data_IF_761886095409
#
_entry.id   IF_761886095409
#
_cell.length_a   1.000
_cell.length_b   1.000
_cell.length_c   1.000
_cell.angle_alpha   90.00
_cell.angle_beta   90.00
_cell.angle_gamma   90.00
#
_symmetry.space_group_name_H-M   'P 1'
#
loop_
_entity.id
_entity.type
_entity.pdbx_description
1 polymer ?
#
# COMPACT_ATOMS: atom_id res chain seq x y z
N UNK A 1 -22.99 77.94 -30.04
CA UNK A 1 -24.07 77.37 -31.10
C UNK A 1 -24.79 76.04 -30.94
N UNK A 2 -25.54 75.77 -31.11
CA UNK A 2 -25.97 74.66 -30.89
C UNK A 2 -26.06 73.20 -31.76
N UNK A 3 -26.25 72.35 -31.23
CA UNK A 3 -26.47 70.87 -31.84
C UNK A 3 -26.03 69.60 -30.70
N UNK A 4 -27.52 68.87 -30.28
CA UNK A 4 -28.55 68.34 -30.71
C UNK A 4 -27.89 66.88 -31.32
N UNK A 5 -27.88 66.12 -30.15
CA UNK A 5 -27.68 64.50 -30.64
C UNK A 5 -28.69 63.72 -29.52
N UNK A 6 -29.56 63.52 -30.25
CA UNK A 6 -30.94 62.78 -29.50
C UNK A 6 -30.54 60.81 -29.68
N UNK A 7 -30.48 60.54 -28.33
CA UNK A 7 -30.51 58.91 -28.06
C UNK A 7 -31.30 58.80 -26.76
N UNK A 8 -32.28 57.41 -27.04
CA UNK A 8 -33.22 57.66 -26.67
C UNK A 8 -33.34 56.93 -25.33
N UNK A 9 -34.35 57.30 -24.51
CA UNK A 9 -34.86 56.32 -22.98
C UNK A 9 -35.34 55.58 -23.74
N UNK A 10 -34.18 54.25 -23.66
CA UNK A 10 -35.06 53.14 -23.56
C UNK A 10 -35.33 52.71 -22.11
N UNK A 11 -36.69 51.94 -22.00
CA UNK A 11 -37.44 51.41 -21.23
C UNK A 11 -36.52 50.68 -19.94
N UNK A 12 -36.94 51.11 -18.58
CA UNK A 12 -36.69 49.61 -17.96
C UNK A 12 -37.61 48.99 -17.81
N UNK A 13 -37.12 47.82 -18.50
CA UNK A 13 -37.58 46.70 -18.35
C UNK A 13 -37.35 45.86 -17.32
N UNK A 14 -38.03 46.02 -16.22
CA UNK A 14 -38.10 45.15 -14.46
C UNK A 14 -38.42 44.00 -14.50
N UNK A 15 -38.09 43.01 -16.04
CA UNK A 15 -38.74 42.27 -15.51
C UNK A 15 -37.21 40.72 -15.61
N UNK A 16 -35.92 41.28 -15.16
CA UNK A 16 -34.59 40.42 -15.29
C UNK A 16 -34.38 39.65 -14.27
N UNK A 17 -34.97 40.91 -12.63
CA UNK A 17 -34.52 39.89 -11.59
C UNK A 17 -35.03 39.25 -10.86
N UNK A 18 -36.67 39.29 -10.93
CA UNK A 18 -37.49 38.30 -10.35
C UNK A 18 -37.47 37.03 -11.28
N UNK A 19 -37.08 37.01 -12.29
CA UNK A 19 -36.54 35.68 -13.13
C UNK A 19 -35.20 34.86 -12.78
N UNK A 20 -34.14 35.81 -12.61
CA UNK A 20 -33.12 35.66 -11.66
C UNK A 20 -33.35 34.91 -10.24
N UNK A 21 -34.02 35.67 -9.50
CA UNK A 21 -34.79 35.40 -8.20
C UNK A 21 -35.59 34.19 -8.30
N UNK A 22 -36.33 33.43 -9.13
CA UNK A 22 -37.29 32.75 -9.27
C UNK A 22 -36.11 31.36 -9.65
N UNK A 23 -35.45 31.37 -10.66
CA UNK A 23 -34.16 30.78 -11.22
C UNK A 23 -33.32 29.93 -9.69
N UNK A 24 -32.83 31.21 -8.97
CA UNK A 24 -32.21 30.92 -7.80
C UNK A 24 -32.78 30.23 -7.03
N UNK A 25 -34.34 30.75 -6.48
CA UNK A 25 -35.37 29.66 -5.66
C UNK A 25 -35.35 28.24 -6.50
N UNK A 26 -35.70 28.33 -7.92
CA UNK A 26 -35.63 26.88 -8.37
C UNK A 26 -34.29 25.64 -7.96
N UNK A 27 -33.41 26.64 -7.81
CA UNK A 27 -31.67 25.78 -7.93
C UNK A 27 -31.86 25.64 -6.42
N UNK A 28 -32.70 26.07 -5.27
CA UNK A 28 -32.54 26.27 -3.74
C UNK A 28 -33.68 25.68 -3.50
N UNK A 29 -35.12 25.40 -4.10
CA UNK A 29 -35.83 24.29 -3.84
C UNK A 29 -35.68 22.85 -4.32
N UNK A 30 -34.23 22.18 -5.14
CA UNK A 30 -33.74 21.23 -4.78
C UNK A 30 -34.31 20.22 -3.65
N UNK A 31 -35.86 19.21 -3.31
CA UNK A 31 -35.86 19.16 -2.34
C UNK A 31 -34.34 18.37 -1.17
N UNK A 32 -34.12 18.86 0.05
CA UNK A 32 -32.92 18.30 0.92
C UNK A 32 -32.94 17.10 1.08
N UNK A 33 -32.32 15.80 -0.32
CA UNK A 33 -33.06 14.26 -0.29
C UNK A 33 -32.23 13.72 -1.23
N UNK A 34 -30.76 14.42 -1.55
CA UNK A 34 -30.23 13.91 -2.11
C UNK A 34 -28.62 13.52 -1.60
N UNK A 35 -29.30 12.74 -0.35
CA UNK A 35 -27.48 12.12 0.43
C UNK A 35 -27.58 11.05 1.19
N UNK A 36 -29.11 10.36 1.35
CA UNK A 36 -29.08 9.21 1.85
C UNK A 36 -30.47 8.29 0.68
N UNK A 37 -29.84 6.83 0.12
CA UNK A 37 -30.83 5.99 -0.44
C UNK A 37 -32.21 5.79 -0.15
N UNK A 38 -33.18 6.56 -0.64
CA UNK A 38 -34.31 6.76 0.18
C UNK A 38 -35.51 5.06 -0.27
N UNK A 39 -35.03 4.52 -1.66
CA UNK A 39 -35.73 3.30 -1.36
C UNK A 39 -35.40 2.67 -1.49
N UNK A 40 -35.73 1.22 -0.95
CA UNK A 40 -34.55 -0.17 -0.98
C UNK A 40 -34.40 -0.32 -2.23
N UNK A 41 -34.94 0.03 -3.40
CA UNK A 41 -33.51 -0.40 -4.67
C UNK A 41 -32.92 0.63 -4.62
N UNK A 42 -32.76 1.53 -4.33
CA UNK A 42 -31.23 2.70 -4.37
C UNK A 42 -30.48 2.14 -3.07
N UNK A 43 -30.91 1.76 -1.78
CA UNK A 43 -29.93 1.14 -0.79
C UNK A 43 -29.51 0.18 -1.47
N UNK A 44 -29.82 -1.12 -2.00
CA UNK A 44 -29.64 -1.91 -2.21
C UNK A 44 -28.61 -1.99 -3.49
N UNK A 45 -29.07 -0.63 -4.69
CA UNK A 45 -27.69 -0.17 -5.65
C UNK A 45 -25.86 -0.02 -5.21
N UNK A 46 -26.64 1.05 -4.09
CA UNK A 46 -25.27 1.64 -3.23
C UNK A 46 -24.73 0.57 -2.69
N UNK A 47 -25.18 -0.43 -2.21
CA UNK A 47 -24.79 -1.43 -1.27
C UNK A 47 -23.53 -2.43 -2.53
N UNK A 48 -24.68 -2.66 -3.39
CA UNK A 48 -24.21 -2.92 -4.73
C UNK A 48 -22.84 -2.54 -5.50
N UNK A 49 -22.79 -1.38 -5.62
CA UNK A 49 -21.40 -0.57 -5.76
C UNK A 49 -20.62 -0.43 -5.01
N UNK A 50 -20.58 -0.23 -3.54
CA UNK A 50 -19.52 -0.25 -2.71
C UNK A 50 -18.92 -1.86 -2.25
N UNK A 51 -19.71 -3.06 -2.75
CA UNK A 51 -19.45 -4.30 -2.68
C UNK A 51 -18.23 -4.32 -3.90
N UNK A 52 -18.94 -4.02 -5.16
CA UNK A 52 -18.22 -3.65 -6.50
C UNK A 52 -16.66 -2.61 -6.30
N UNK A 53 -16.38 -2.07 -5.77
CA UNK A 53 -15.30 -1.33 -5.61
C UNK A 53 -14.15 -2.24 -4.70
N UNK A 54 -14.82 -2.22 -3.42
CA UNK A 54 -14.21 -3.06 -2.64
C UNK A 54 -13.67 -4.46 -3.67
N UNK A 55 -14.04 -4.97 -4.16
CA UNK A 55 -13.85 -6.13 -4.98
C UNK A 55 -12.95 -5.69 -5.99
N UNK A 56 -12.92 -5.18 -6.82
CA UNK A 56 -11.88 -4.27 -7.33
C UNK A 56 -10.95 -3.41 -6.78
N UNK A 57 -10.82 -3.22 -5.24
CA UNK A 57 -9.96 -2.96 -4.71
C UNK A 57 -8.90 -4.13 -4.61
N UNK A 58 -9.59 -5.03 -3.98
CA UNK A 58 -9.21 -6.30 -3.75
C UNK A 58 -8.37 -7.19 -4.72
N UNK A 59 -9.00 -7.16 -5.96
CA UNK A 59 -8.06 -7.70 -6.86
C UNK A 59 -7.23 -6.84 -7.19
N UNK A 60 -6.73 -5.48 -7.64
CA UNK A 60 -5.85 -4.81 -7.66
C UNK A 60 -4.78 -5.15 -6.75
N UNK A 61 -4.60 -5.29 -5.18
CA UNK A 61 -4.23 -5.98 -4.15
C UNK A 61 -3.30 -6.96 -4.36
N UNK A 62 -4.97 -8.02 -4.98
CA UNK A 62 -3.99 -9.18 -5.07
C UNK A 62 -2.87 -9.31 -6.35
N UNK A 63 -3.50 -8.80 -7.15
CA UNK A 63 -2.24 -8.53 -8.51
C UNK A 63 -1.05 -7.85 -8.29
N UNK A 64 -1.20 -7.06 -7.12
CA UNK A 64 0.22 -6.53 -6.48
C UNK A 64 1.11 -7.93 -6.15
N UNK A 65 0.59 -7.78 -5.29
CA UNK A 65 1.05 -9.54 -4.32
C UNK A 65 1.49 -10.68 -5.19
N UNK A 66 0.69 -11.00 -6.49
CA UNK A 66 1.01 -11.75 -7.44
C UNK A 66 2.52 -11.48 -7.89
N UNK A 67 2.62 -10.33 -8.47
CA UNK A 67 3.88 -9.59 -8.86
C UNK A 67 5.07 -9.68 -8.61
N UNK A 68 4.66 -8.99 -7.00
CA UNK A 68 6.11 -8.87 -5.91
C UNK A 68 6.30 -10.57 -6.26
N UNK A 69 5.28 -11.38 -5.98
CA UNK A 69 5.68 -12.74 -5.84
C UNK A 69 6.59 -13.28 -6.65
N UNK A 70 5.90 -13.08 -8.00
CA UNK A 70 6.83 -13.36 -9.08
C UNK A 70 7.88 -13.00 -9.46
N UNK A 71 8.22 -11.78 -8.91
CA UNK A 71 10.08 -11.02 -8.92
C UNK A 71 10.71 -11.45 -8.05
N UNK A 72 9.65 -12.25 -7.25
CA UNK A 72 10.86 -12.59 -6.34
C UNK A 72 10.81 -13.93 -6.89
N UNK A 73 10.57 -14.66 -6.82
CA UNK A 73 10.21 -16.21 -7.81
C UNK A 73 11.75 -16.20 -8.79
N UNK A 74 11.43 -14.89 -9.75
CA UNK A 74 12.46 -15.26 -10.68
C UNK A 74 13.85 -14.25 -10.26
N UNK A 75 13.65 -14.17 -9.23
CA UNK A 75 15.28 -13.52 -8.74
C UNK A 75 15.70 -14.85 -7.65
N UNK A 76 14.85 -16.00 -7.10
CA UNK A 76 15.24 -17.22 -6.86
C UNK A 76 15.93 -17.92 -8.09
N UNK A 77 15.37 -18.22 -9.64
CA UNK A 77 15.70 -18.73 -10.21
C UNK A 77 17.09 -18.32 -10.70
N UNK A 78 17.21 -17.34 -10.84
CA UNK A 78 18.35 -16.99 -11.43
C UNK A 78 19.65 -17.02 -10.37
N UNK A 79 19.33 -17.01 -8.47
CA UNK A 79 20.22 -17.29 -7.37
C UNK A 79 20.49 -18.93 -8.05
N UNK A 80 19.37 -19.82 -8.03
CA UNK A 80 19.79 -21.48 -8.44
C UNK A 80 20.23 -21.05 -9.64
N UNK A 81 20.31 -20.71 -10.59
CA UNK A 81 20.90 -20.55 -11.83
C UNK A 81 22.73 -20.78 -11.62
N UNK A 82 22.81 -19.30 -10.43
CA UNK A 82 24.42 -18.71 -10.77
C UNK A 82 24.81 -19.94 -9.16
N UNK A 83 24.32 -20.75 -8.11
CA UNK A 83 24.38 -21.45 -7.21
C UNK A 83 24.63 -22.87 -8.19
N UNK A 84 24.06 -23.13 -9.51
CA UNK A 84 24.25 -24.39 -9.88
C UNK A 84 25.93 -24.57 -10.93
N UNK A 85 25.86 -23.24 -11.38
CA UNK A 85 27.44 -22.70 -11.93
C UNK A 85 28.18 -23.02 -11.42
N UNK A 86 28.65 -22.49 -10.37
CA UNK A 86 29.36 -23.02 -8.98
C UNK A 86 29.70 -24.16 -8.57
N UNK A 87 28.70 -25.11 -8.94
CA UNK A 87 28.56 -26.62 -8.33
C UNK A 87 29.52 -27.23 -9.78
N UNK A 88 28.73 -27.09 -10.53
CA UNK A 88 29.21 -27.53 -11.96
C UNK A 88 30.91 -27.11 -12.09
N UNK A 89 31.39 -26.15 -12.09
CA UNK A 89 32.78 -25.14 -11.93
C UNK A 89 33.44 -25.82 -10.76
N UNK A 90 32.92 -26.33 -9.36
CA UNK A 90 33.80 -26.73 -8.75
C UNK A 90 33.55 -28.57 -9.10
N UNK A 91 32.55 -29.35 -9.91
CA UNK A 91 32.90 -30.43 -10.26
C UNK A 91 33.90 -30.46 -10.98
N UNK A 92 34.24 -30.10 -12.03
CA UNK A 92 35.27 -29.67 -13.15
C UNK A 92 36.10 -30.01 -12.53
N UNK A 93 36.71 -28.65 -11.64
CA UNK A 93 37.89 -29.16 -11.12
C UNK A 93 38.46 -30.09 -9.87
N UNK A 94 37.44 -30.60 -9.21
CA UNK A 94 37.20 -31.67 -8.59
C UNK A 94 37.66 -33.09 -9.36
N UNK A 95 37.27 -33.16 -10.12
CA UNK A 95 37.20 -34.28 -11.39
C UNK A 95 38.80 -34.28 -11.86
N UNK A 96 38.92 -33.18 -12.61
CA UNK A 96 40.51 -33.00 -12.84
C UNK A 96 41.54 -33.22 -12.00
N UNK A 97 41.54 -32.78 -10.61
CA UNK A 97 42.57 -32.75 -9.28
C UNK A 97 42.31 -34.56 -8.59
N UNK A 98 40.92 -35.11 -9.38
CA UNK A 98 41.31 -36.61 -8.96
C UNK A 98 41.77 -37.82 -9.58
N UNK A 99 42.05 -37.14 -10.86
CA UNK A 99 43.08 -37.87 -11.46
C UNK A 99 44.48 -37.99 -11.35
N UNK A 100 44.82 -37.54 -10.75
CA UNK A 100 46.23 -37.02 -9.96
C UNK A 100 47.03 -36.07 -10.81
N UNK A 101 48.49 -35.92 -9.88
CA UNK A 101 49.34 -34.86 -9.75
C UNK A 101 49.66 -34.60 -11.56
N UNK A 102 49.95 -35.94 -11.85
CA UNK A 102 50.59 -35.64 -13.71
C UNK A 102 49.52 -35.11 -14.59
N UNK A 103 48.34 -35.37 -14.32
CA UNK A 103 46.63 -34.70 -14.64
C UNK A 103 46.61 -33.31 -14.39
N UNK A 104 47.02 -32.99 -13.61
CA UNK A 104 46.73 -31.50 -13.11
C UNK A 104 48.23 -31.04 -13.72
N UNK A 105 49.42 -31.11 -13.61
CA UNK A 105 50.38 -30.61 -13.95
C UNK A 105 49.98 -30.17 -15.97
N UNK A 106 49.16 -31.39 -16.61
CA UNK A 106 49.13 -31.01 -17.87
C UNK A 106 47.73 -30.15 -17.49
N UNK A 107 46.77 -30.07 -16.87
CA UNK A 107 46.03 -29.28 -17.12
C UNK A 107 45.89 -27.62 -16.48
N UNK A 108 47.20 -27.58 -15.45
CA UNK A 108 47.93 -26.64 -14.64
C UNK A 108 46.86 -25.19 -15.30
N UNK A 109 47.03 -24.68 -16.48
CA UNK A 109 46.56 -23.58 -17.21
C UNK A 109 44.48 -23.60 -17.12
N UNK A 110 44.50 -24.61 -18.07
CA UNK A 110 42.99 -24.80 -17.83
C UNK A 110 42.42 -25.09 -16.10
N UNK A 111 42.81 -25.70 -15.07
CA UNK A 111 42.56 -25.63 -13.80
C UNK A 111 43.13 -24.35 -13.34
N UNK A 112 43.97 -23.66 -13.75
CA UNK A 112 44.11 -22.03 -13.14
C UNK A 112 42.66 -21.08 -13.55
N UNK A 113 42.18 -21.19 -15.20
CA UNK A 113 41.18 -20.42 -15.60
C UNK A 113 39.91 -20.89 -14.50
N UNK A 114 39.52 -22.25 -14.27
CA UNK A 114 38.16 -22.16 -14.10
C UNK A 114 38.28 -22.34 -11.81
N UNK A 115 39.36 -22.28 -11.48
CA UNK A 115 39.65 -21.75 -10.40
C UNK A 115 39.37 -20.02 -10.12
N UNK A 116 40.17 -19.17 -11.30
CA UNK A 116 39.65 -17.97 -11.58
C UNK A 116 38.10 -18.00 -11.70
N UNK A 117 37.50 -18.36 -12.87
CA UNK A 117 35.88 -18.22 -12.65
C UNK A 117 35.55 -18.71 -11.52
N UNK A 118 35.50 -19.82 -10.88
CA UNK A 118 34.87 -20.24 -9.87
C UNK A 118 35.24 -18.13 -8.29
N UNK A 119 36.18 -18.16 -8.84
CA UNK A 119 36.28 -16.75 -7.79
C UNK A 119 35.62 -15.97 -8.08
N UNK A 120 35.99 -15.42 -9.92
CA UNK A 120 34.96 -14.21 -9.84
C UNK A 120 33.28 -14.39 -9.91
N UNK A 121 32.89 -15.69 -10.22
CA UNK A 121 31.48 -15.89 -9.79
C UNK A 121 30.98 -15.87 -8.42
N UNK A 122 32.26 -16.60 -7.64
CA UNK A 122 31.41 -15.99 -5.99
C UNK A 122 31.94 -14.73 -5.27
N UNK A 123 32.85 -13.91 -5.74
CA UNK A 123 32.80 -12.16 -5.96
C UNK A 123 31.79 -11.84 -6.06
N UNK A 124 30.86 -12.02 -7.42
CA UNK A 124 29.72 -11.54 -7.75
C UNK A 124 28.57 -12.14 -7.02
N UNK A 125 28.37 -12.77 -6.53
CA UNK A 125 27.29 -13.32 -6.11
C UNK A 125 27.34 -13.02 -4.15
N UNK A 126 28.72 -12.45 -3.39
CA UNK A 126 28.06 -12.59 -2.39
C UNK A 126 27.93 -10.81 -1.50
N UNK A 127 27.98 -9.76 -2.49
CA UNK A 127 27.62 -8.44 -2.33
C UNK A 127 26.05 -8.65 -3.02
N UNK A 128 25.32 -9.46 -3.41
CA UNK A 128 24.07 -9.99 -3.94
C UNK A 128 23.52 -10.29 -2.68
N UNK A 129 23.87 -11.27 -2.29
CA UNK A 129 23.47 -11.66 -0.88
C UNK A 129 23.65 -11.03 0.28
N UNK A 130 24.48 -10.37 0.52
CA UNK A 130 24.89 -9.18 1.76
C UNK A 130 23.61 -8.31 1.40
N UNK A 131 22.85 -7.79 0.27
CA UNK A 131 22.30 -7.02 -0.09
C UNK A 131 20.50 -7.36 0.37
N UNK A 132 20.91 -8.63 0.38
CA UNK A 132 19.34 -9.69 0.85
C UNK A 132 19.29 -9.59 1.73
N UNK A 133 20.34 -9.90 2.35
CA UNK A 133 20.45 -9.97 3.98
C UNK A 133 19.93 -8.47 4.19
N UNK A 134 21.03 -7.06 4.33
CA UNK A 134 20.38 -5.91 4.16
C UNK A 134 18.78 -5.67 4.03
N UNK A 135 18.49 -5.70 3.36
CA UNK A 135 16.63 -5.20 2.92
C UNK A 135 16.25 -6.21 3.87
N UNK A 136 16.43 -7.56 4.11
CA UNK A 136 15.49 -8.27 5.10
C UNK A 136 15.54 -7.74 6.50
N UNK A 137 16.68 -7.50 7.04
CA UNK A 137 16.33 -7.10 8.16
C UNK A 137 16.23 -5.49 7.97
N UNK A 138 16.24 -4.62 7.17
CA UNK A 138 15.26 -3.37 6.66
C UNK A 138 14.27 -3.50 6.96
N UNK A 139 13.66 -4.69 6.42
CA UNK A 139 12.10 -5.02 6.07
C UNK A 139 11.70 -5.46 7.76
N UNK A 140 12.75 -6.23 8.86
CA UNK A 140 12.15 -6.72 10.27
C UNK A 140 12.58 -5.28 10.99
N UNK A 141 13.18 -4.28 10.65
CA UNK A 141 13.05 -2.98 12.00
C UNK A 141 11.81 -2.30 11.40
N UNK A 142 11.51 -1.92 10.24
CA UNK A 142 10.44 -1.70 9.84
C UNK A 142 9.29 -2.07 10.36
N UNK A 143 8.90 -3.43 10.41
CA UNK A 143 7.69 -4.40 10.93
C UNK A 143 7.81 -3.84 12.53
N UNK A 144 9.03 -4.01 13.40
CA UNK A 144 9.43 -4.05 14.10
C UNK A 144 8.50 -3.00 14.64
N UNK A 145 8.90 -1.96 14.07
CA UNK A 145 8.33 -0.09 14.52
C UNK A 145 7.43 0.08 14.27
N UNK A 146 6.38 -0.57 13.62
CA UNK A 146 5.18 -0.89 13.44
C UNK A 146 4.36 -1.76 14.81
N UNK A 147 4.70 -2.40 14.90
CA UNK A 147 4.27 -3.55 16.02
C UNK A 147 4.54 -2.56 17.02
N UNK A 148 5.87 -2.07 17.93
CA UNK A 148 5.78 -1.26 18.54
C UNK A 148 4.67 0.03 19.00
N UNK A 149 4.52 0.68 17.31
CA UNK A 149 3.70 1.64 17.44
C UNK A 149 1.96 1.07 18.39
N UNK A 150 1.58 -0.21 17.22
CA UNK A 150 0.74 -0.72 17.06
C UNK A 150 0.56 -1.01 19.30
N UNK A 151 1.45 -1.51 19.82
CA UNK A 151 1.33 -2.40 21.32
C UNK A 151 0.67 -0.63 21.75
N UNK A 152 1.63 0.45 21.57
CA UNK A 152 1.65 2.14 22.09
C UNK A 152 -0.13 1.94 22.18
N UNK A 153 -0.65 2.13 21.05
CA UNK A 153 -2.26 2.18 21.03
C UNK A 153 -2.83 1.44 21.59
N UNK A 154 -2.76 -0.42 21.35
CA UNK A 154 -3.33 -1.03 22.35
C UNK A 154 -2.87 -0.18 24.09
N UNK A 155 -1.88 0.14 24.72
CA UNK A 155 -1.87 0.46 25.89
C UNK A 155 -2.70 1.54 26.13
N UNK A 156 -3.02 2.44 25.45
CA UNK A 156 -3.42 3.67 25.28
C UNK A 156 -5.43 3.47 25.45
N UNK A 157 -5.37 2.57 24.45
CA UNK A 157 -6.79 1.81 24.68
C UNK A 157 -7.05 1.31 25.79
N UNK A 158 -6.24 0.45 26.81
CA UNK A 158 -6.68 -0.19 27.42
C UNK A 158 -6.93 0.62 28.43
N UNK A 159 -5.71 2.29 28.69
CA UNK A 159 -6.07 3.22 30.09
C UNK A 159 -7.48 3.63 29.95
N UNK A 160 -7.82 4.03 28.73
CA UNK A 160 -9.30 4.51 27.96
C UNK A 160 -10.38 3.81 28.50
N UNK A 161 -10.17 2.49 28.22
CA UNK A 161 -11.37 0.89 28.99
C UNK A 161 -11.20 1.41 30.78
N UNK A 162 -10.43 1.75 31.10
CA UNK A 162 -10.27 1.82 32.75
C UNK A 162 -10.89 3.39 33.04
N UNK A 163 -10.51 4.55 32.12
CA UNK A 163 -11.07 5.56 32.42
C UNK A 163 -12.78 5.40 32.34
N UNK A 164 -13.06 4.78 31.03
CA UNK A 164 -14.76 4.28 31.13
C UNK A 164 -15.46 4.20 32.13
N UNK A 165 -14.53 2.74 32.43
CA UNK A 165 -15.08 1.82 33.53
C UNK A 165 -15.41 2.39 35.18
N UNK A 166 -14.23 3.32 35.53
CA UNK A 166 -14.30 4.17 36.52
C UNK A 166 -15.72 5.31 36.31
N UNK A 167 -15.82 5.92 35.58
CA UNK A 167 -16.94 6.60 35.43
C UNK A 167 -18.19 6.06 35.31
N UNK A 168 -18.42 5.28 34.61
CA UNK A 168 -19.55 4.11 34.92
C UNK A 168 -20.12 3.59 36.47
N UNK A 169 -19.14 3.29 37.01
CA UNK A 169 -18.59 3.07 38.72
C UNK A 169 -19.10 4.66 39.52
N UNK A 170 -18.54 5.54 38.88
CA UNK A 170 -19.16 6.88 39.87
C UNK A 170 -20.83 7.21 39.64
N UNK A 171 -21.29 6.90 38.59
CA UNK A 171 -22.40 7.29 37.75
C UNK A 171 -23.51 6.03 38.25
N UNK A 172 -23.22 4.97 38.81
CA UNK A 172 -23.66 3.52 39.89
C UNK A 172 -23.61 4.55 41.27
N UNK A 173 -22.91 4.34 41.64
CA UNK A 173 -22.57 5.18 43.37
C UNK A 173 -23.44 6.67 43.56
N UNK A 174 -23.80 7.10 42.96
CA UNK A 174 -24.70 8.26 42.88
C UNK A 174 -25.97 7.82 42.95
N UNK A 175 -26.49 6.91 41.74
CA UNK A 175 -27.74 6.61 41.65
C UNK A 175 -27.82 5.60 42.88
N UNK A 176 -27.19 5.14 43.43
CA UNK A 176 -27.29 4.28 44.76
C UNK A 176 -27.69 5.26 45.81
N UNK A 177 -27.01 6.13 46.05
CA UNK A 177 -27.04 7.27 47.04
C UNK A 177 -28.54 7.67 46.84
N UNK A 178 -28.75 8.09 45.64
CA UNK A 178 -30.41 8.71 45.21
C UNK A 178 -31.52 7.92 45.88
N UNK A 179 -31.37 6.52 46.02
CA UNK A 179 -32.59 5.64 46.62
C UNK A 179 -32.44 5.62 47.97
N UNK A 180 -31.62 6.04 48.46
CA UNK A 180 -31.78 5.84 49.97
C UNK A 180 -32.61 6.93 50.89
N UNK A 181 -33.09 7.87 49.94
CA UNK A 181 -33.83 8.78 50.59
C UNK A 181 -35.54 8.90 50.59
#
# INVERSE_FOLDING_TARGET
MIEHEDYPIGNIDGQSSASHVVEEMRRSFKPPGAGAPTTPAEKIEAALSQVQNSVREQQMLIEQDLQSALSKASTHVADSQAVDTLLALSQQIASIVSQGDDIVRSNSQQLSELISLLGDQLSMQQPKVDRQVAQALQKAVTSLAEAQNAMFQSMAIAEMCLYVKGAEQVVKDIIAQGQVQ
#
